data_IF_184027577679
#
_entry.id   IF_184027577679
#
_cell.length_a   1.000
_cell.length_b   1.000
_cell.length_c   1.000
_cell.angle_alpha   90.00
_cell.angle_beta   90.00
_cell.angle_gamma   90.00
#
_symmetry.space_group_name_H-M   'P 1'
#
loop_
_entity.id
_entity.type
_entity.pdbx_description
1 polymer ?
#
# COMPACT_ATOMS: atom_id res chain seq x y z
N UNK A 1 21.78 -0.54 -34.35
CA UNK A 1 20.49 -1.62 -32.90
C UNK A 1 19.28 -1.94 -33.43
N UNK A 2 18.46 -2.41 -33.91
CA UNK A 2 16.66 -2.49 -33.81
C UNK A 2 16.78 -3.93 -32.49
N UNK A 3 16.16 -3.46 -31.48
CA UNK A 3 15.00 -4.55 -30.76
C UNK A 3 13.71 -4.31 -30.67
N UNK A 4 13.14 -5.23 -31.66
CA UNK A 4 11.75 -5.40 -31.53
C UNK A 4 11.55 -6.34 -30.66
N UNK A 5 10.79 -5.48 -29.54
CA UNK A 5 10.05 -6.00 -28.98
C UNK A 5 8.79 -6.90 -29.09
N UNK A 6 9.27 -7.99 -29.45
CA UNK A 6 7.83 -8.82 -29.25
C UNK A 6 7.12 -9.06 -28.82
N UNK A 7 5.77 -9.18 -28.46
CA UNK A 7 4.60 -9.19 -27.39
C UNK A 7 4.28 -10.83 -27.24
N UNK A 8 3.28 -10.72 -26.46
CA UNK A 8 3.00 -12.67 -26.08
C UNK A 8 1.90 -12.39 -26.75
N UNK A 9 1.20 -13.96 -26.70
CA UNK A 9 -0.27 -14.61 -27.82
C UNK A 9 -0.74 -15.33 -26.47
N UNK A 10 -1.87 -15.72 -26.60
CA UNK A 10 -2.28 -16.81 -26.37
C UNK A 10 -2.13 -18.09 -27.09
N UNK A 11 -1.79 -19.28 -26.27
CA UNK A 11 -2.01 -20.73 -27.16
C UNK A 11 -3.03 -21.39 -26.77
N UNK A 12 -4.34 -21.37 -27.82
CA UNK A 12 -5.49 -22.29 -27.05
C UNK A 12 -5.97 -23.43 -28.03
N UNK A 13 -4.63 -24.13 -28.51
CA UNK A 13 -4.65 -25.58 -29.33
C UNK A 13 -5.19 -26.22 -28.21
N UNK A 14 -4.73 -26.22 -27.28
CA UNK A 14 -5.59 -27.31 -25.99
C UNK A 14 -6.81 -27.33 -25.52
N UNK A 15 -7.36 -26.04 -25.98
CA UNK A 15 -9.48 -26.01 -25.37
C UNK A 15 -10.04 -26.91 -26.18
N UNK A 16 -9.83 -27.01 -27.51
CA UNK A 16 -10.33 -27.67 -28.35
C UNK A 16 -11.83 -26.73 -28.75
N UNK A 17 -12.94 -27.52 -28.59
CA UNK A 17 -14.45 -26.90 -28.66
C UNK A 17 -15.24 -26.84 -27.43
N UNK A 18 -14.14 -27.07 -26.42
CA UNK A 18 -14.75 -26.44 -25.13
C UNK A 18 -15.64 -25.52 -24.90
N UNK A 19 -15.45 -24.04 -25.23
CA UNK A 19 -16.31 -22.87 -25.53
C UNK A 19 -16.80 -22.86 -26.52
N UNK A 20 -17.90 -22.59 -26.38
CA UNK A 20 -19.00 -21.86 -27.82
C UNK A 20 -18.93 -20.44 -28.12
N UNK A 21 -18.64 -19.76 -27.10
CA UNK A 21 -18.06 -18.21 -27.07
C UNK A 21 -16.34 -17.66 -26.85
N UNK A 22 -16.23 -17.64 -28.39
CA UNK A 22 -14.82 -16.87 -27.86
C UNK A 22 -14.50 -15.45 -28.35
N UNK A 23 -13.65 -15.15 -27.65
CA UNK A 23 -12.97 -13.22 -28.76
C UNK A 23 -11.86 -14.10 -30.23
N UNK A 24 -11.36 -13.11 -30.36
CA UNK A 24 -10.95 -13.17 -31.95
C UNK A 24 -9.68 -13.69 -31.95
N UNK A 25 -9.38 -13.78 -30.47
CA UNK A 25 -7.84 -14.41 -29.76
C UNK A 25 -8.02 -15.93 -29.89
N UNK A 26 -9.69 -16.77 -29.95
CA UNK A 26 -9.72 -17.71 -28.98
C UNK A 26 -9.81 -17.85 -27.77
N UNK A 27 -10.04 -17.16 -27.10
CA UNK A 27 -9.92 -16.85 -25.18
C UNK A 27 -11.36 -16.72 -25.06
N UNK A 28 -12.11 -17.54 -24.36
CA UNK A 28 -13.33 -17.97 -24.04
C UNK A 28 -14.14 -16.39 -23.29
N UNK A 29 -15.09 -16.10 -23.75
CA UNK A 29 -15.90 -14.83 -23.49
C UNK A 29 -15.99 -14.98 -21.66
N UNK A 30 -15.53 -13.66 -20.54
CA UNK A 30 -15.67 -14.46 -19.34
C UNK A 30 -16.62 -13.45 -19.01
N UNK A 31 -17.15 -13.39 -17.65
CA UNK A 31 -18.02 -12.19 -16.69
C UNK A 31 -17.25 -11.34 -16.04
N UNK A 32 -18.10 -10.78 -15.11
CA UNK A 32 -17.23 -9.58 -14.12
C UNK A 32 -16.68 -10.38 -13.26
N UNK A 33 -16.85 -11.85 -13.01
CA UNK A 33 -15.81 -12.72 -12.39
C UNK A 33 -14.97 -13.41 -13.09
N UNK A 34 -14.18 -12.85 -14.01
CA UNK A 34 -13.54 -14.15 -14.96
C UNK A 34 -14.08 -15.57 -14.56
N UNK A 35 -14.99 -15.67 -14.59
CA UNK A 35 -16.32 -17.17 -15.02
C UNK A 35 -16.34 -17.50 -16.59
N UNK A 36 -15.85 -18.18 -17.27
CA UNK A 36 -16.59 -18.84 -18.09
C UNK A 36 -17.87 -19.24 -18.08
N UNK A 37 -18.33 -19.23 -19.49
CA UNK A 37 -20.17 -19.60 -19.40
C UNK A 37 -19.74 -21.68 -19.20
N UNK A 38 -18.82 -21.98 -18.86
CA UNK A 38 -18.79 -23.67 -18.52
C UNK A 38 -18.36 -23.48 -16.98
N UNK A 39 -19.51 -24.71 -16.28
CA UNK A 39 -19.62 -24.53 -15.44
C UNK A 39 -17.81 -25.14 -14.60
N UNK A 40 -17.62 -24.17 -13.43
CA UNK A 40 -16.53 -24.52 -12.41
C UNK A 40 -14.88 -23.80 -13.58
N UNK A 41 -15.21 -23.08 -14.32
CA UNK A 41 -14.08 -23.06 -15.23
C UNK A 41 -13.92 -21.51 -15.13
N UNK A 42 -12.67 -21.15 -14.70
CA UNK A 42 -12.62 -19.54 -14.72
C UNK A 42 -10.81 -19.74 -15.32
N UNK A 43 -10.62 -18.26 -15.69
CA UNK A 43 -9.32 -17.70 -16.55
C UNK A 43 -9.04 -16.31 -15.47
N UNK A 44 -7.96 -16.26 -15.64
CA UNK A 44 -7.45 -14.96 -15.07
C UNK A 44 -5.65 -14.74 -15.49
N UNK A 45 -5.22 -13.73 -15.33
CA UNK A 45 -3.81 -13.16 -15.75
C UNK A 45 -3.91 -12.55 -17.40
N UNK A 46 -2.42 -12.98 -17.59
CA UNK A 46 -2.28 -12.07 -18.93
C UNK A 46 -3.02 -13.13 -19.80
N UNK A 47 -3.51 -14.52 -19.97
CA UNK A 47 -4.44 -15.06 -20.62
C UNK A 47 -5.25 -14.66 -20.98
N UNK A 48 -6.15 -13.65 -20.34
CA UNK A 48 -7.38 -13.06 -20.23
C UNK A 48 -7.27 -11.48 -21.27
N UNK A 49 -6.48 -10.72 -20.71
CA UNK A 49 -6.53 -9.38 -21.22
C UNK A 49 -5.35 -8.67 -21.72
N UNK A 50 -4.33 -9.93 -22.48
CA UNK A 50 -3.17 -9.27 -23.05
C UNK A 50 -1.60 -9.39 -21.69
N UNK A 51 -0.61 -9.11 -22.29
CA UNK A 51 0.20 -9.12 -21.03
C UNK A 51 0.05 -7.66 -20.38
N UNK A 52 -0.38 -7.97 -18.93
CA UNK A 52 -0.19 -6.99 -18.10
C UNK A 52 0.97 -6.83 -17.53
N UNK A 53 0.62 -6.01 -15.74
CA UNK A 53 2.06 -6.12 -14.91
C UNK A 53 1.96 -7.47 -14.32
N UNK A 54 3.21 -7.88 -13.57
CA UNK A 54 3.04 -9.02 -12.80
C UNK A 54 1.85 -9.30 -11.39
N UNK A 55 1.70 -7.41 -11.04
CA UNK A 55 1.24 -7.30 -9.85
C UNK A 55 -0.63 -7.83 -9.62
N UNK A 56 -1.08 -7.33 -11.29
CA UNK A 56 -2.38 -7.32 -11.73
C UNK A 56 -2.65 -8.88 -11.87
N UNK A 57 -1.97 -9.99 -12.42
CA UNK A 57 -1.81 -10.92 -12.44
C UNK A 57 -2.30 -11.55 -11.82
N UNK A 58 -1.03 -11.62 -10.56
CA UNK A 58 -1.19 -12.33 -9.01
C UNK A 58 -2.91 -11.88 -8.27
N UNK A 59 -2.66 -10.58 -8.46
CA UNK A 59 -3.88 -9.86 -7.84
C UNK A 59 -5.51 -10.49 -8.33
N UNK A 60 -5.45 -10.63 -9.83
CA UNK A 60 -6.25 -11.07 -10.70
C UNK A 60 -6.58 -12.67 -10.39
N UNK A 61 -5.02 -13.65 -9.96
CA UNK A 61 -5.32 -15.16 -9.60
C UNK A 61 -6.01 -15.67 -8.52
N UNK A 62 -5.75 -14.22 -7.44
CA UNK A 62 -5.84 -14.41 -6.04
C UNK A 62 -7.82 -14.20 -6.16
N UNK A 63 -8.17 -13.12 -6.77
CA UNK A 63 -9.97 -12.95 -6.61
C UNK A 63 -10.17 -14.49 -6.84
N UNK A 64 -9.99 -14.87 -8.46
CA UNK A 64 -10.46 -16.14 -8.90
C UNK A 64 -10.38 -17.18 -8.04
N UNK A 65 -9.26 -17.52 -7.54
CA UNK A 65 -9.17 -18.11 -6.26
C UNK A 65 -9.95 -18.49 -5.19
N UNK A 66 -10.77 -17.11 -4.52
CA UNK A 66 -11.41 -16.83 -3.67
C UNK A 66 -12.66 -17.30 -4.05
N UNK A 67 -13.17 -17.17 -5.48
CA UNK A 67 -14.64 -17.35 -6.00
C UNK A 67 -14.84 -18.72 -5.88
N UNK A 68 -13.29 -19.57 -6.86
CA UNK A 68 -13.94 -20.68 -6.62
C UNK A 68 -14.02 -21.54 -5.29
N UNK A 69 -13.24 -21.13 -4.28
CA UNK A 69 -13.39 -21.34 -2.67
C UNK A 69 -15.18 -21.23 -2.45
N UNK A 70 -15.42 -19.96 -2.58
CA UNK A 70 -16.90 -19.84 -2.42
C UNK A 70 -17.73 -20.45 -3.18
N UNK A 71 -17.54 -20.79 -4.09
CA UNK A 71 -18.34 -22.03 -5.29
C UNK A 71 -18.27 -23.66 -4.59
N UNK A 72 -17.24 -23.55 -4.54
CA UNK A 72 -16.38 -25.30 -3.69
C UNK A 72 -17.37 -25.55 -2.56
N UNK A 73 -17.29 -24.27 -1.95
CA UNK A 73 -17.70 -24.49 -0.08
C UNK A 73 -19.62 -24.72 0.27
N UNK A 74 -19.97 -23.56 -0.97
CA UNK A 74 -21.45 -23.01 -0.74
C UNK A 74 -21.46 -22.07 0.18
N UNK A 75 -20.21 -21.82 0.47
CA UNK A 75 -20.08 -21.01 2.04
C UNK A 75 -19.71 -19.21 1.35
N UNK A 76 -21.05 -18.31 2.29
CA UNK A 76 -20.50 -17.22 2.43
C UNK A 76 -19.30 -16.69 2.13
N UNK A 77 -18.61 -15.18 1.49
CA UNK A 77 -16.97 -15.08 1.35
C UNK A 77 -16.61 -14.79 2.61
N UNK A 78 -15.33 -14.49 2.71
CA UNK A 78 -14.54 -14.47 3.68
C UNK A 78 -14.58 -12.82 4.13
N UNK A 79 -15.26 -12.79 5.03
CA UNK A 79 -15.23 -11.10 5.91
C UNK A 79 -13.28 -10.47 5.82
N UNK A 80 -13.02 -9.68 5.67
CA UNK A 80 -11.81 -9.00 6.09
C UNK A 80 -11.26 -9.32 7.24
N UNK A 81 -10.23 -10.23 7.24
CA UNK A 81 -9.68 -10.61 8.73
C UNK A 81 -8.31 -9.74 9.31
N UNK A 82 -8.36 -9.19 8.72
CA UNK A 82 -7.26 -7.83 8.80
C UNK A 82 -7.73 -6.49 9.04
N UNK A 83 -8.17 -5.89 10.11
CA UNK A 83 -7.84 -4.30 10.30
C UNK A 83 -6.21 -3.88 10.47
N UNK A 84 -6.63 -2.39 9.69
CA UNK A 84 -5.07 -1.52 10.05
C UNK A 84 -5.49 -1.00 10.99
N UNK A 85 -4.77 -1.17 12.51
CA UNK A 85 -4.72 -0.71 13.67
C UNK A 85 -3.61 0.72 13.70
N UNK A 86 -3.83 1.80 13.50
CA UNK A 86 -2.86 3.05 13.98
C UNK A 86 -2.21 2.49 15.06
N UNK A 87 -0.81 2.40 15.13
CA UNK A 87 -0.09 2.41 15.80
C UNK A 87 0.41 4.14 16.73
N UNK A 88 -0.31 4.55 17.47
CA UNK A 88 0.12 6.08 17.57
C UNK A 88 1.70 5.79 18.25
N UNK A 89 2.72 6.31 17.66
CA UNK A 89 4.30 6.68 17.28
C UNK A 89 4.90 7.47 18.99
N UNK A 90 4.04 7.40 19.77
CA UNK A 90 3.83 7.59 21.39
C UNK A 90 4.52 6.12 21.71
N UNK A 91 4.25 4.90 21.65
CA UNK A 91 4.34 3.93 22.22
C UNK A 91 4.79 2.50 21.64
N UNK A 92 5.89 2.68 21.18
CA UNK A 92 6.49 1.53 20.55
C UNK A 92 7.70 0.96 21.25
N UNK A 93 7.54 0.04 22.46
CA UNK A 93 8.29 -0.40 23.03
C UNK A 93 8.73 -2.14 22.70
N UNK A 94 9.33 -1.98 21.23
CA UNK A 94 9.95 -3.39 20.97
C UNK A 94 10.93 -3.73 21.48
N UNK A 95 11.27 -4.62 22.36
CA UNK A 95 12.56 -4.53 22.80
C UNK A 95 13.48 -5.03 21.48
N UNK A 96 14.48 -4.18 21.41
CA UNK A 96 15.68 -4.35 20.01
C UNK A 96 17.07 -5.31 20.58
N UNK A 97 17.32 -6.09 20.21
CA UNK A 97 17.94 -7.27 20.49
C UNK A 97 19.64 -6.01 20.24
N UNK A 98 19.79 -5.38 19.57
CA UNK A 98 20.82 -4.52 19.70
C UNK A 98 21.27 -3.40 20.54
N UNK A 99 20.34 -3.47 21.55
CA UNK A 99 20.74 -3.26 23.45
C UNK A 99 21.73 -4.23 23.91
N UNK A 100 21.97 -5.19 23.43
CA UNK A 100 22.98 -6.23 24.27
C UNK A 100 24.56 -5.44 24.12
N UNK A 101 24.90 -4.91 22.62
CA UNK A 101 26.25 -4.92 22.25
C UNK A 101 26.75 -3.67 22.96
N UNK A 102 25.73 -3.16 23.60
CA UNK A 102 26.30 -0.89 23.88
C UNK A 102 26.12 -0.61 22.66
N UNK A 103 25.49 -0.58 21.38
CA UNK A 103 25.93 0.22 20.46
C UNK A 103 24.78 0.50 20.21
N UNK A 104 23.30 0.76 21.19
CA UNK A 104 22.58 1.55 21.39
C UNK A 104 22.29 1.84 22.20
N UNK A 105 22.37 3.18 22.79
CA UNK A 105 21.32 3.87 23.60
C UNK A 105 20.18 4.53 22.55
N UNK A 106 19.87 3.36 21.87
CA UNK A 106 18.10 3.36 21.11
C UNK A 106 17.80 3.42 21.96
N UNK A 107 17.43 4.35 23.02
CA UNK A 107 15.94 5.05 23.71
C UNK A 107 14.96 4.49 22.58
N UNK A 108 13.52 3.84 23.41
CA UNK A 108 12.56 4.15 22.99
C UNK A 108 11.85 5.13 22.35
N UNK A 109 12.86 6.76 22.78
CA UNK A 109 12.76 8.04 22.18
C UNK A 109 13.51 8.03 21.00
N UNK A 110 14.41 7.43 20.62
CA UNK A 110 15.19 7.49 19.28
C UNK A 110 14.05 6.92 17.90
N UNK A 111 13.38 6.06 18.09
CA UNK A 111 12.30 6.27 17.44
C UNK A 111 11.08 6.84 17.41
N UNK A 112 10.55 7.12 18.53
CA UNK A 112 9.44 8.35 18.32
C UNK A 112 10.06 9.90 18.64
N UNK A 113 11.62 10.11 18.43
CA UNK A 113 11.95 11.55 18.36
C UNK A 113 12.05 11.68 17.08
N UNK A 114 12.28 11.08 15.86
CA UNK A 114 11.83 11.16 14.49
C UNK A 114 10.50 11.56 14.10
N UNK A 115 9.55 12.10 14.89
CA UNK A 115 8.94 13.09 14.25
C UNK A 115 8.18 14.13 15.30
N UNK A 116 9.32 14.66 15.61
CA UNK A 116 9.28 16.00 15.72
C UNK A 116 10.56 16.82 14.97
N UNK A 117 9.83 17.90 14.38
CA UNK A 117 10.15 19.20 13.78
C UNK A 117 12.10 19.35 13.70
N UNK A 118 12.80 18.87 12.71
CA UNK A 118 13.82 18.87 12.25
C UNK A 118 14.54 18.23 11.73
N UNK A 119 14.31 16.92 11.03
CA UNK A 119 14.44 16.31 10.46
C UNK A 119 14.67 16.51 8.75
N UNK A 120 16.12 17.02 8.77
CA UNK A 120 16.35 18.00 7.01
C UNK A 120 17.24 16.84 6.21
N UNK A 121 15.90 15.56 5.95
CA UNK A 121 16.02 14.60 4.82
C UNK A 121 17.01 15.60 3.44
N UNK A 122 16.36 16.88 2.99
CA UNK A 122 16.81 17.50 1.90
C UNK A 122 18.49 18.37 2.55
N UNK A 123 18.26 18.72 4.03
CA UNK A 123 19.49 19.36 4.16
C UNK A 123 20.68 17.69 4.55
N UNK A 124 20.44 17.17 4.60
CA UNK A 124 21.53 16.33 5.12
C UNK A 124 21.96 15.52 3.75
N UNK A 125 22.95 15.93 3.41
CA UNK A 125 24.02 15.38 1.67
C UNK A 125 23.77 13.95 2.12
N UNK A 126 24.19 13.22 0.98
CA UNK A 126 24.22 11.63 0.75
C UNK A 126 26.01 11.65 1.53
N UNK A 127 25.75 9.95 2.18
CA UNK A 127 27.19 9.99 2.67
C UNK A 127 27.40 9.15 1.46
N UNK A 128 29.21 9.20 1.09
CA UNK A 128 29.79 8.39 0.14
C UNK A 128 30.01 6.83 0.70
N UNK A 129 29.77 6.10 -0.04
CA UNK A 129 30.22 4.36 0.99
C UNK A 129 31.98 4.56 0.54
N UNK A 130 32.20 4.06 1.82
CA UNK A 130 33.75 3.71 1.71
C UNK A 130 34.14 2.96 0.38
N UNK A 131 35.14 3.17 -0.06
CA UNK A 131 35.20 2.43 -1.17
C UNK A 131 36.66 2.02 -1.30
N UNK A 132 36.88 0.61 -1.59
CA UNK A 132 38.44 -0.18 -1.48
C UNK A 132 38.86 1.03 -2.43
N UNK A 133 40.03 1.57 -2.50
CA UNK A 133 41.10 2.04 -3.42
C UNK A 133 41.04 1.12 -4.69
N UNK A 134 41.05 2.04 -5.98
CA UNK A 134 40.66 1.21 -7.37
C UNK A 134 41.94 0.42 -7.84
N UNK A 135 43.24 0.80 -7.38
CA UNK A 135 44.19 -0.64 -7.36
C UNK A 135 44.17 -1.46 -6.80
N UNK A 136 43.57 -1.75 -5.48
CA UNK A 136 43.40 -2.87 -4.92
C UNK A 136 41.69 -3.52 -4.90
N UNK A 137 41.64 -3.09 -5.42
CA UNK A 137 40.11 -4.24 -5.78
C UNK A 137 40.40 -4.89 -6.55
N UNK A 138 41.58 -5.96 -6.70
CA UNK A 138 42.07 -6.92 -7.46
C UNK A 138 41.47 -6.91 -8.59
N UNK A 139 42.02 -5.70 -9.64
CA UNK A 139 41.86 -5.69 -11.01
C UNK A 139 43.25 -6.71 -11.63
N UNK A 140 43.17 -8.09 -12.64
CA UNK A 140 44.07 -8.75 -12.69
C UNK A 140 44.33 -9.68 -12.20
N UNK A 141 44.15 -10.15 -10.38
CA UNK A 141 44.25 -10.81 -9.83
C UNK A 141 43.72 -12.04 -9.78
N UNK A 142 42.37 -12.42 -10.08
CA UNK A 142 41.40 -13.26 -10.60
C UNK A 142 40.48 -13.97 -9.74
N UNK A 143 41.20 -12.71 -8.54
CA UNK A 143 39.90 -13.08 -7.16
C UNK A 143 38.78 -12.22 -7.25
N UNK A 144 37.33 -12.41 -7.47
CA UNK A 144 36.15 -12.02 -7.55
C UNK A 144 35.67 -11.50 -5.91
N UNK A 145 36.45 -12.43 -4.68
CA UNK A 145 36.17 -12.71 -3.77
C UNK A 145 36.00 -10.85 -2.46
N UNK A 146 36.83 -10.04 -2.89
CA UNK A 146 37.15 -9.18 -2.80
C UNK A 146 35.54 -8.45 -2.69
N UNK A 147 35.73 -7.51 -1.09
CA UNK A 147 34.85 -6.64 -0.76
C UNK A 147 34.91 -5.23 -1.80
N UNK A 148 34.00 -4.64 -2.18
CA UNK A 148 34.81 -3.09 -2.55
C UNK A 148 34.04 -2.11 -1.80
N UNK A 149 32.65 -2.42 -1.40
CA UNK A 149 32.41 -1.63 -0.13
C UNK A 149 32.33 -1.84 1.14
N UNK A 150 33.25 -1.00 1.52
CA UNK A 150 34.04 -1.27 3.22
C UNK A 150 32.33 -1.02 4.14
N UNK A 151 31.55 -0.79 3.72
CA UNK A 151 30.55 -0.55 4.91
C UNK A 151 30.74 1.04 5.65
N UNK A 152 29.62 1.39 6.23
CA UNK A 152 30.05 2.46 6.94
C UNK A 152 30.27 2.40 8.37
N UNK A 153 31.12 2.91 8.89
CA UNK A 153 31.49 3.54 10.52
C UNK A 153 30.02 4.00 10.86
N UNK A 154 29.62 3.30 12.15
CA UNK A 154 28.52 3.73 12.57
C UNK A 154 28.26 5.14 12.92
N UNK A 155 29.06 5.65 12.83
CA UNK A 155 28.86 7.69 12.48
C UNK A 155 28.21 8.00 11.08
N UNK A 156 29.08 7.45 10.08
CA UNK A 156 28.53 7.71 8.72
C UNK A 156 27.16 6.77 8.23
N UNK A 157 27.27 5.74 9.39
CA UNK A 157 25.77 4.92 8.70
C UNK A 157 24.97 6.17 9.77
N UNK A 158 24.69 6.78 10.70
CA UNK A 158 23.84 7.67 11.25
C UNK A 158 23.53 8.54 10.40
N UNK A 159 24.72 9.49 9.88
CA UNK A 159 24.19 10.58 9.02
C UNK A 159 23.59 10.18 7.72
N UNK A 160 24.08 8.73 7.40
CA UNK A 160 23.16 8.09 6.13
C UNK A 160 21.88 8.02 6.24
N UNK A 161 21.34 7.49 7.48
CA UNK A 161 20.55 6.87 8.22
C UNK A 161 19.39 8.11 8.20
N UNK A 162 19.39 9.30 8.48
CA UNK A 162 18.57 10.67 8.88
C UNK A 162 18.36 10.82 7.67
N UNK A 163 18.70 10.55 6.41
CA UNK A 163 18.14 10.57 4.88
C UNK A 163 16.89 9.56 4.95
N UNK A 164 16.35 8.83 6.04
CA UNK A 164 15.32 8.06 5.61
C UNK A 164 14.30 8.59 5.60
N UNK A 165 13.00 8.89 4.50
CA UNK A 165 11.98 8.97 4.02
C UNK A 165 10.93 8.50 4.93
N UNK A 166 11.46 7.64 5.49
CA UNK A 166 10.11 7.27 6.39
C UNK A 166 8.87 6.80 6.02
N UNK A 167 8.87 5.70 4.54
CA UNK A 167 8.03 5.27 4.00
C UNK A 167 7.13 4.33 4.66
N UNK A 168 7.11 3.81 5.67
CA UNK A 168 6.07 3.43 6.63
C UNK A 168 5.44 3.69 7.43
N UNK A 169 5.49 4.86 7.36
CA UNK A 169 4.69 5.83 8.18
C UNK A 169 3.51 6.35 7.09
N UNK A 170 1.81 6.23 7.52
CA UNK A 170 0.84 6.85 7.19
C UNK A 170 0.19 7.59 7.63
N UNK A 171 -0.54 8.39 6.48
CA UNK A 171 -1.59 9.94 6.97
C UNK A 171 -2.62 9.12 7.31
N UNK A 172 -3.07 9.38 8.32
CA UNK A 172 -4.60 9.31 8.79
C UNK A 172 -5.49 10.74 9.14
N UNK A 173 -6.41 10.48 9.21
CA UNK A 173 -7.31 11.36 9.01
C UNK A 173 -8.28 10.89 10.03
N UNK A 174 -8.53 11.63 11.05
CA UNK A 174 -9.25 11.85 12.24
C UNK A 174 -10.94 12.43 12.06
N UNK A 175 -11.99 11.95 11.28
CA UNK A 175 -13.17 12.49 11.00
C UNK A 175 -13.39 13.19 11.85
N UNK A 176 -13.50 13.22 13.30
CA UNK A 176 -14.17 13.70 14.11
C UNK A 176 -14.05 15.11 14.29
N UNK A 177 -12.55 15.60 14.09
CA UNK A 177 -11.57 16.66 14.11
C UNK A 177 -11.98 17.45 13.28
N UNK A 178 -12.02 16.82 11.89
CA UNK A 178 -11.85 17.61 10.81
C UNK A 178 -13.65 18.17 10.33
N UNK A 179 -12.72 19.73 10.26
CA UNK A 179 -13.62 20.60 9.82
C UNK A 179 -14.06 20.73 8.47
N UNK A 180 -13.58 20.04 7.49
CA UNK A 180 -13.72 20.25 6.05
C UNK A 180 -13.51 21.37 6.02
N UNK A 181 -12.83 22.12 5.79
CA UNK A 181 -11.73 23.41 5.49
C UNK A 181 -11.05 22.91 3.82
N UNK A 182 -10.60 21.95 3.71
CA UNK A 182 -9.69 21.49 2.33
C UNK A 182 -8.52 22.03 2.56
N UNK A 183 -8.42 22.45 3.18
CA UNK A 183 -6.71 23.19 3.24
C UNK A 183 -5.89 22.12 2.99
N UNK A 184 -6.14 20.91 3.45
CA UNK A 184 -4.93 19.61 3.29
C UNK A 184 -4.67 19.28 1.80
N UNK A 185 -6.20 19.56 1.02
CA UNK A 185 -6.21 19.28 -0.43
C UNK A 185 -5.45 20.17 -1.27
N UNK A 186 -5.50 21.77 -0.62
CA UNK A 186 -4.66 22.70 -1.36
C UNK A 186 -3.11 22.83 -1.49
N UNK A 187 -2.90 22.70 0.14
CA UNK A 187 -0.81 21.94 0.39
C UNK A 187 -0.76 20.80 -0.49
N UNK A 188 -1.56 20.39 -0.88
CA UNK A 188 -1.08 18.80 -1.57
C UNK A 188 -0.22 18.66 -2.53
N UNK A 189 1.09 18.98 -3.02
CA UNK A 189 2.30 19.22 -4.46
C UNK A 189 1.44 17.65 -5.25
N UNK A 190 0.98 16.72 -4.77
CA UNK A 190 0.60 16.02 -5.50
C UNK A 190 -0.97 15.43 -5.94
N UNK A 191 -1.95 16.43 -5.20
CA UNK A 191 -3.22 16.39 -5.42
C UNK A 191 -4.18 14.87 -4.69
N UNK A 192 -3.13 14.55 -3.98
CA UNK A 192 -3.66 12.96 -3.57
C UNK A 192 -4.49 13.31 -2.49
N UNK A 193 -5.37 14.18 -1.94
CA UNK A 193 -6.01 14.22 -0.86
C UNK A 193 -7.45 15.19 -1.36
N UNK A 194 -8.56 14.66 -1.66
CA UNK A 194 -9.34 15.18 -2.03
C UNK A 194 -10.68 14.89 -1.11
N UNK A 195 -11.44 16.09 -1.29
CA UNK A 195 -13.34 16.25 -0.89
C UNK A 195 -13.55 16.21 -1.78
N UNK A 196 -14.69 14.77 -1.58
CA UNK A 196 -15.28 14.35 -2.54
C UNK A 196 -16.56 13.80 -2.06
N UNK A 197 -18.03 14.06 -2.47
CA UNK A 197 -19.21 13.71 -1.93
C UNK A 197 -19.15 12.06 -2.29
N UNK A 198 -20.22 11.35 -0.68
CA UNK A 198 -20.44 10.34 -0.77
C UNK A 198 -20.55 9.52 -2.07
N UNK A 199 -21.42 9.82 -3.22
CA UNK A 199 -21.75 9.31 -4.26
C UNK A 199 -20.56 9.03 -5.43
N UNK A 200 -19.03 9.96 -4.95
CA UNK A 200 -17.90 9.41 -5.70
C UNK A 200 -17.24 8.30 -4.99
N UNK A 201 -17.46 7.75 -3.81
CA UNK A 201 -16.65 6.62 -3.15
C UNK A 201 -17.04 5.19 -4.30
N UNK A 202 -18.03 5.55 -4.35
CA UNK A 202 -18.25 4.07 -5.52
C UNK A 202 -17.64 4.10 -6.56
N UNK A 203 -16.94 5.57 -7.24
CA UNK A 203 -16.08 5.52 -8.34
C UNK A 203 -14.88 5.00 -8.15
N UNK A 204 -14.14 5.13 -6.73
CA UNK A 204 -12.97 5.00 -6.76
C UNK A 204 -12.47 3.19 -6.98
N UNK A 205 -13.16 2.38 -5.46
CA UNK A 205 -12.74 0.94 -5.44
C UNK A 205 -13.97 -0.05 -5.85
N UNK A 206 -15.34 0.65 -6.56
CA UNK A 206 -16.22 -0.15 -6.58
C UNK A 206 -17.07 -0.35 -5.33
N UNK A 207 -16.88 -0.13 -3.97
CA UNK A 207 -17.15 -0.57 -2.74
C UNK A 207 -18.49 0.62 -2.70
N UNK A 208 -19.52 -0.40 -3.04
CA UNK A 208 -20.95 -0.16 -3.07
C UNK A 208 -21.12 0.06 -1.15
N UNK A 209 -21.07 -0.97 -0.49
CA UNK A 209 -21.60 -0.83 0.41
C UNK A 209 -20.80 0.49 1.51
N UNK A 210 -19.55 0.71 1.56
CA UNK A 210 -19.25 1.87 2.11
C UNK A 210 -19.84 3.22 1.37
N UNK A 211 -19.98 2.93 0.44
CA UNK A 211 -20.82 4.73 -0.38
C UNK A 211 -22.30 4.45 0.84
N UNK A 212 -23.06 3.41 0.57
CA UNK A 212 -24.42 3.31 1.23
C UNK A 212 -24.25 3.55 2.87
N UNK A 213 -23.63 2.67 3.60
CA UNK A 213 -23.38 3.22 4.48
C UNK A 213 -22.88 4.32 4.91
N UNK A 214 -22.14 5.43 4.55
CA UNK A 214 -21.70 6.58 4.73
C UNK A 214 -22.92 7.90 4.52
N UNK A 215 -23.93 6.84 3.23
CA UNK A 215 -25.21 7.83 3.03
C UNK A 215 -26.10 7.99 4.01
N UNK A 216 -26.16 6.48 4.37
CA UNK A 216 -27.24 5.57 5.76
C UNK A 216 -26.88 6.81 6.79
N UNK A 217 -25.40 6.96 7.26
CA UNK A 217 -24.88 7.51 8.62
C UNK A 217 -24.89 8.69 8.53
N UNK A 218 -24.10 10.14 7.46
CA UNK A 218 -23.97 10.63 7.22
C UNK A 218 -25.06 12.26 6.30
N UNK A 219 -25.78 11.39 5.96
CA UNK A 219 -27.03 12.02 5.06
C UNK A 219 -26.35 12.39 3.45
N UNK A 220 -27.00 12.99 2.62
CA UNK A 220 -26.50 13.01 1.13
C UNK A 220 -25.64 14.46 1.66
N UNK A 221 -25.60 15.24 1.99
CA UNK A 221 -24.95 16.20 1.99
C UNK A 221 -23.65 16.46 2.37
N UNK A 222 -23.07 14.80 2.92
CA UNK A 222 -21.43 14.32 3.60
C UNK A 222 -20.88 14.76 2.54
N UNK A 223 -19.54 14.65 3.32
CA UNK A 223 -18.35 15.35 2.52
C UNK A 223 -17.34 13.82 2.85
N UNK A 224 -17.03 12.94 2.56
CA UNK A 224 -15.61 12.35 2.27
C UNK A 224 -14.54 12.86 2.04
N UNK A 225 -13.33 12.80 2.60
CA UNK A 225 -11.74 12.90 2.55
C UNK A 225 -10.99 11.62 2.30
N UNK A 226 -10.51 11.80 1.09
CA UNK A 226 -10.32 10.48 0.57
C UNK A 226 -8.40 10.96 0.13
N UNK A 227 -7.97 9.76 0.20
CA UNK A 227 -6.32 9.97 0.48
C UNK A 227 -6.17 9.07 -0.55
N UNK A 228 -5.17 8.98 -2.03
CA UNK A 228 -4.60 8.29 -2.28
C UNK A 228 -3.40 7.80 -2.72
N UNK A 229 -3.17 6.94 -1.85
CA UNK A 229 -1.95 6.58 -1.18
C UNK A 229 -0.71 5.76 -2.47
N UNK A 230 -0.98 5.74 -3.94
CA UNK A 230 -0.37 5.48 -4.95
C UNK A 230 0.67 6.69 -5.07
N UNK A 231 -0.44 7.67 -5.03
CA UNK A 231 0.05 8.76 -5.77
C UNK A 231 0.75 9.98 -4.11
N UNK A 232 0.59 9.65 -2.82
CA UNK A 232 1.04 10.06 -1.82
C UNK A 232 2.52 9.66 -1.89
N UNK A 233 3.52 10.83 -1.95
CA UNK A 233 4.62 10.75 -1.24
C UNK A 233 4.84 10.97 0.34
N UNK A 234 4.45 10.82 0.93
CA UNK A 234 4.00 10.93 2.33
C UNK A 234 4.83 12.55 2.68
N UNK A 235 5.01 12.97 2.25
CA UNK A 235 5.53 14.46 2.53
C UNK A 235 5.12 15.28 4.06
N UNK A 236 3.86 14.77 4.33
CA UNK A 236 3.90 15.72 5.73
C UNK A 236 3.25 16.88 5.70
N UNK A 237 2.96 17.79 4.61
CA UNK A 237 2.59 19.44 4.64
C UNK A 237 1.30 19.13 4.89
N UNK A 238 0.65 17.60 4.52
CA UNK A 238 -1.06 18.46 4.98
C UNK A 238 -1.34 17.99 6.52
N UNK A 239 -0.36 17.74 6.92
CA UNK A 239 -0.48 17.26 8.56
C UNK A 239 -0.09 18.46 9.54
N UNK A 240 0.75 19.18 8.60
CA UNK A 240 1.52 20.27 9.20
C UNK A 240 0.73 21.75 8.81
N UNK A 241 -0.28 22.07 7.54
CA UNK A 241 -1.00 22.93 7.21
C UNK A 241 -2.31 22.84 7.92
N UNK A 242 -3.00 21.58 8.49
CA UNK A 242 -3.75 21.19 9.08
C UNK A 242 -4.50 21.30 9.91
N UNK A 243 -5.54 23.36 10.64
CA UNK A 243 -5.57 23.91 11.62
C UNK A 243 -6.71 23.22 12.71
N UNK A 244 -6.83 21.94 12.69
CA UNK A 244 -6.99 20.95 13.85
C UNK A 244 -5.86 19.77 14.59
N UNK A 245 -5.34 19.36 13.87
CA UNK A 245 -4.40 18.42 14.04
C UNK A 245 -5.10 17.43 13.60
N UNK A 246 -6.16 17.29 12.49
CA UNK A 246 -7.00 15.83 12.19
C UNK A 246 -5.92 15.17 11.78
N UNK A 247 -5.22 15.45 10.80
CA UNK A 247 -4.37 14.77 10.38
C UNK A 247 -3.02 14.06 10.93
N UNK A 248 -2.54 12.93 10.67
CA UNK A 248 -1.61 12.85 11.49
C UNK A 248 -0.66 11.74 10.49
N UNK A 249 0.68 11.61 11.27
CA UNK A 249 1.59 10.78 10.24
C UNK A 249 2.30 9.74 11.36
N UNK A 250 1.51 8.59 11.10
CA UNK A 250 1.17 7.01 12.33
C UNK A 250 2.51 5.84 11.63
N UNK A 251 2.57 5.53 12.34
CA UNK A 251 2.70 3.61 11.99
C UNK A 251 1.53 3.26 12.01
N UNK A 252 1.30 2.04 11.23
CA UNK A 252 0.24 1.31 11.14
C UNK A 252 0.96 -0.25 11.32
N UNK A 253 0.08 -1.07 12.09
CA UNK A 253 0.39 -2.41 11.98
C UNK A 253 -1.26 -3.54 11.35
N UNK A 254 -0.94 -4.36 10.84
CA UNK A 254 -2.19 -5.42 10.60
C UNK A 254 -2.12 -5.99 11.80
N UNK A 255 -3.43 -6.09 12.19
CA UNK A 255 -4.08 -6.83 13.56
C UNK A 255 -4.58 -7.65 13.27
N UNK A 256 -5.21 -8.76 13.45
CA UNK A 256 -6.96 -9.81 12.94
C UNK A 256 -7.45 -8.66 13.32
N UNK A 257 -8.76 -8.61 12.73
CA UNK A 257 -10.07 -7.92 12.99
C UNK A 257 -10.56 -7.96 13.85
N UNK A 258 -11.10 -7.75 15.02
CA UNK A 258 -11.94 -8.06 16.22
C UNK A 258 -13.29 -8.17 15.27
N UNK A 259 -13.71 -9.51 15.64
CA UNK A 259 -15.03 -8.98 15.11
C UNK A 259 -16.04 -7.73 15.48
N UNK A 260 -16.39 -6.83 14.75
CA UNK A 260 -16.83 -5.88 14.46
C UNK A 260 -18.43 -6.80 15.47
N UNK A 261 -18.18 -5.95 16.95
CA UNK A 261 -19.65 -5.82 17.16
C UNK A 261 -20.53 -5.44 16.55
N UNK A 262 -21.37 -5.76 16.21
CA UNK A 262 -22.26 -4.87 15.39
C UNK A 262 -22.20 -3.21 16.19
N UNK A 263 -22.05 -2.35 15.71
CA UNK A 263 -22.12 -1.01 16.47
C UNK A 263 -23.92 -1.11 16.80
N UNK A 264 -24.32 -1.38 17.58
CA UNK A 264 -26.23 -1.25 18.03
C UNK A 264 -25.90 -0.31 18.49
N UNK A 265 -26.98 0.21 17.28
CA UNK A 265 -27.73 1.64 17.46
C UNK A 265 -27.81 2.15 18.82
N UNK A 266 -27.12 2.73 19.40
CA UNK A 266 -27.48 3.30 20.45
C UNK A 266 -28.42 4.59 20.39
N UNK A 267 -29.74 4.15 19.99
CA UNK A 267 -31.11 4.23 20.41
C UNK A 267 -31.19 4.62 21.60
N UNK A 268 -30.38 5.88 21.73
CA UNK A 268 -31.28 6.44 22.98
C UNK A 268 -32.58 7.23 22.96
N UNK A 269 -33.41 6.25 23.36
CA UNK A 269 -34.87 6.69 23.58
C UNK A 269 -34.65 7.43 24.34
N UNK A 270 -35.49 8.73 24.61
CA UNK A 270 -35.87 9.09 25.80
C UNK A 270 -37.33 8.11 26.57
#
# INVERSE_FOLDING_TARGET
MVITAIGQKQDNQFLGEMFANTDRRGVPLLDQNLKSEVDNVWAAGDYVINPTNFISSIGEGKRVADLIDQELRGAAPKKKEMEITRVPTEYVSTPNSLLSEGVAEWSMTAMSRRLVWGDDYAGVGRQGMPMLPTAQRGMGTLDNTLETEMGYTKAIGFEEAKRCLQCQLNIFIDGNRCILCNSCGDVCPHQCIEMISPDRIYSIDNDVELAEMARAELGPFAAAMVIDERSCIRCGLCVDWCPTECLTMDHFRVTPAEERESVGLAIVAD
#
